data_IF_348640039673
#
_entry.id   IF_348640039673
#
_cell.length_a   1.000
_cell.length_b   1.000
_cell.length_c   1.000
_cell.angle_alpha   90.00
_cell.angle_beta   90.00
_cell.angle_gamma   90.00
#
_symmetry.space_group_name_H-M   'P 1'
#
loop_
_entity.id
_entity.type
_entity.pdbx_description
1 polymer ?
#
# COMPACT_ATOMS: atom_id res chain seq x y z
N UNK A 1 2.78 -8.32 -8.33
CA UNK A 1 1.30 -9.66 -8.41
C UNK A 1 0.45 -9.10 -9.14
N UNK A 2 -0.86 -9.56 -9.72
CA UNK A 2 -1.61 -9.66 -10.94
C UNK A 2 -3.14 -9.57 -10.25
N UNK A 3 -3.72 -8.54 -10.49
CA UNK A 3 -5.05 -8.29 -9.43
C UNK A 3 -5.71 -9.49 -9.24
N UNK A 4 -5.77 -9.89 -10.40
CA UNK A 4 -6.88 -11.15 -10.44
C UNK A 4 -6.35 -12.46 -9.52
N UNK A 5 -4.79 -12.10 -9.02
CA UNK A 5 -4.69 -13.39 -7.68
C UNK A 5 -5.40 -12.60 -6.37
N UNK A 6 -5.48 -11.42 -6.25
CA UNK A 6 -5.70 -10.60 -4.98
C UNK A 6 -7.04 -11.18 -4.82
N UNK A 7 -8.03 -11.10 -5.61
CA UNK A 7 -9.20 -11.06 -5.25
C UNK A 7 -10.11 -12.91 -5.02
N UNK A 8 -11.30 -12.63 -3.80
CA UNK A 8 -11.50 -13.75 -3.32
C UNK A 8 -12.21 -14.67 -4.17
N UNK A 9 -12.47 -15.67 -4.42
CA UNK A 9 -12.63 -16.45 -4.94
C UNK A 9 -14.70 -16.89 -4.96
N UNK A 10 -15.11 -17.24 -5.90
CA UNK A 10 -17.14 -17.55 -5.97
C UNK A 10 -16.75 -18.30 -4.19
N UNK A 11 -15.91 -19.25 -4.27
CA UNK A 11 -16.08 -20.28 -3.02
C UNK A 11 -16.05 -19.69 -1.65
N UNK A 12 -15.64 -18.33 -1.40
CA UNK A 12 -15.41 -17.12 -0.37
C UNK A 12 -16.27 -16.23 0.01
N UNK A 13 -17.76 -16.87 -0.56
CA UNK A 13 -18.89 -15.69 -0.24
C UNK A 13 -19.69 -15.88 0.92
N UNK A 14 -18.86 -16.51 1.50
CA UNK A 14 -19.58 -16.52 3.72
C UNK A 14 -18.31 -16.81 4.49
N UNK A 15 -17.48 -16.05 3.38
CA UNK A 15 -15.71 -15.76 4.77
C UNK A 15 -16.52 -14.03 5.15
N UNK A 16 -15.83 -14.25 6.15
CA UNK A 16 -15.83 -12.99 6.90
C UNK A 16 -14.60 -11.94 6.59
N UNK A 17 -13.49 -12.79 5.74
CA UNK A 17 -12.13 -12.51 5.36
C UNK A 17 -12.21 -12.30 4.07
N UNK A 18 -13.42 -12.00 3.58
CA UNK A 18 -14.00 -11.78 2.11
C UNK A 18 -14.32 -10.64 1.70
N UNK A 19 -12.76 -9.57 1.74
CA UNK A 19 -12.83 -8.21 1.16
C UNK A 19 -13.35 -7.53 0.52
N UNK A 20 -13.75 -8.35 -0.78
CA UNK A 20 -14.43 -8.14 -1.97
C UNK A 20 -12.93 -8.02 -2.57
N UNK A 21 -12.43 -7.36 -2.85
CA UNK A 21 -11.11 -6.75 -3.71
C UNK A 21 -10.28 -7.48 -3.09
N UNK A 22 -10.22 -7.95 -1.90
CA UNK A 22 -8.72 -8.92 -1.39
C UNK A 22 -9.42 -9.87 -0.10
N UNK A 23 -8.36 -10.63 -0.05
CA UNK A 23 -8.67 -11.48 1.12
C UNK A 23 -7.87 -11.10 1.88
N UNK A 24 -7.95 -11.03 3.21
CA UNK A 24 -8.02 -10.52 5.05
C UNK A 24 -6.72 -11.98 5.31
N UNK A 25 -6.69 -13.36 4.70
CA UNK A 25 -5.73 -13.47 5.51
C UNK A 25 -4.47 -14.43 4.23
N UNK A 26 -4.75 -13.99 2.94
CA UNK A 26 -3.38 -14.47 1.97
C UNK A 26 -3.95 -13.29 1.07
N UNK A 27 -2.26 -13.12 0.32
CA UNK A 27 -2.30 -12.21 -0.71
C UNK A 27 -2.69 -12.89 -2.13
N UNK A 28 -2.69 -14.20 -2.39
CA UNK A 28 -2.68 -15.05 -3.22
C UNK A 28 -4.34 -16.00 -2.84
N UNK A 29 -5.50 -15.79 -2.51
CA UNK A 29 -6.69 -16.76 -2.43
C UNK A 29 -6.80 -17.75 -3.69
N UNK A 30 -6.30 -17.32 -4.87
CA UNK A 30 -6.53 -18.59 -5.72
C UNK A 30 -5.56 -19.60 -5.89
N UNK A 31 -4.23 -19.10 -5.51
CA UNK A 31 -3.17 -20.36 -5.42
C UNK A 31 -3.51 -20.71 -4.15
N UNK A 32 -3.98 -20.49 -3.22
CA UNK A 32 -3.76 -21.42 -1.79
C UNK A 32 -5.35 -22.27 -1.96
N UNK A 33 -6.48 -21.64 -2.71
CA UNK A 33 -7.30 -22.72 -3.05
C UNK A 33 -7.21 -23.84 -4.31
N UNK A 34 -6.11 -23.45 -5.43
CA UNK A 34 -5.23 -24.63 -5.73
C UNK A 34 -4.90 -25.89 -4.86
N UNK A 35 -4.19 -25.01 -4.46
CA UNK A 35 -2.96 -26.19 -3.68
C UNK A 35 -3.91 -27.03 -2.50
N UNK A 36 -4.57 -26.26 -1.66
CA UNK A 36 -5.11 -26.94 -0.47
C UNK A 36 -6.56 -27.26 -0.51
N UNK A 37 -7.37 -27.06 -1.30
CA UNK A 37 -8.96 -26.93 -2.11
C UNK A 37 -9.61 -26.26 -0.54
N UNK A 38 -9.31 -25.97 0.37
CA UNK A 38 -9.97 -25.42 1.50
C UNK A 38 -9.29 -24.53 2.09
N UNK A 39 -10.11 -23.44 2.49
CA UNK A 39 -9.53 -22.26 3.10
C UNK A 39 -9.30 -22.09 4.55
N UNK A 40 -8.47 -22.52 4.97
CA UNK A 40 -8.62 -22.13 6.70
C UNK A 40 -9.35 -20.65 7.42
N UNK A 41 -9.21 -19.98 6.77
CA UNK A 41 -10.00 -18.49 7.46
C UNK A 41 -11.89 -18.70 7.24
N UNK A 42 -12.06 -19.64 6.55
CA UNK A 42 -13.71 -19.98 6.26
C UNK A 42 -14.56 -20.19 7.75
N UNK A 43 -15.14 -18.92 8.03
CA UNK A 43 -15.98 -19.39 8.85
C UNK A 43 -15.13 -19.69 10.34
N UNK A 44 -13.48 -19.00 10.28
CA UNK A 44 -12.81 -18.90 11.44
C UNK A 44 -13.07 -17.94 12.39
N UNK A 45 -13.48 -17.61 13.20
CA UNK A 45 -13.24 -16.57 14.56
C UNK A 45 -11.80 -15.92 14.31
N UNK A 46 -10.73 -16.55 15.00
CA UNK A 46 -9.79 -16.89 15.22
C UNK A 46 -9.15 -16.06 14.59
N UNK A 47 -9.55 -16.68 13.09
CA UNK A 47 -8.59 -15.63 11.72
C UNK A 47 -9.09 -14.71 11.70
N UNK A 48 -10.43 -14.47 11.88
CA UNK A 48 -11.18 -13.16 12.06
C UNK A 48 -10.58 -11.64 12.64
N UNK A 49 -10.62 -12.77 14.20
CA UNK A 49 -10.08 -11.59 15.56
C UNK A 49 -8.53 -10.94 15.16
N UNK A 50 -7.68 -12.08 14.67
CA UNK A 50 -6.59 -11.52 14.50
C UNK A 50 -6.40 -10.76 13.59
N UNK A 51 -7.23 -10.38 12.00
CA UNK A 51 -7.84 -9.61 11.04
C UNK A 51 -7.32 -8.46 11.42
N UNK A 52 -8.57 -8.18 12.19
CA UNK A 52 -9.14 -6.84 13.04
C UNK A 52 -8.35 -6.42 13.66
N UNK A 53 -7.14 -7.51 14.56
CA UNK A 53 -6.02 -6.65 15.62
C UNK A 53 -5.04 -6.32 14.49
N UNK A 54 -4.37 -6.79 13.89
CA UNK A 54 -3.86 -6.35 12.29
C UNK A 54 -4.08 -5.01 12.00
N UNK A 55 -5.27 -4.65 11.73
CA UNK A 55 -5.99 -3.37 11.26
C UNK A 55 -5.83 -2.35 11.90
N UNK A 56 -5.75 -3.03 13.66
CA UNK A 56 -6.39 -1.68 14.39
C UNK A 56 -5.23 -1.18 14.64
N UNK A 57 -3.74 -2.15 14.95
CA UNK A 57 -2.72 -1.77 14.71
C UNK A 57 -1.79 -0.77 13.59
N UNK A 58 -2.44 -1.44 12.46
CA UNK A 58 -2.15 -0.44 11.19
C UNK A 58 -2.63 1.04 11.52
N UNK A 59 -3.57 1.50 11.62
CA UNK A 59 -4.60 2.47 12.06
C UNK A 59 -3.59 2.85 13.08
N UNK A 60 -3.63 2.57 14.31
CA UNK A 60 -2.93 3.33 15.18
C UNK A 60 -1.23 3.80 14.53
N UNK A 61 -0.44 3.06 13.93
CA UNK A 61 0.81 3.19 12.91
C UNK A 61 0.51 4.73 12.31
N UNK A 62 -0.80 4.33 11.40
CA UNK A 62 -1.09 5.83 10.86
C UNK A 62 -1.41 7.03 11.76
N UNK A 63 -2.18 7.28 12.16
CA UNK A 63 -2.22 8.15 13.42
C UNK A 63 -1.27 8.80 13.61
N UNK A 64 0.10 8.08 14.49
CA UNK A 64 1.40 8.37 14.82
C UNK A 64 1.71 9.33 13.68
N UNK A 65 1.99 9.06 12.65
CA UNK A 65 2.26 9.99 11.23
C UNK A 65 1.67 10.95 10.68
N UNK A 66 0.98 11.90 11.23
CA UNK A 66 -0.04 12.58 11.23
C UNK A 66 0.45 13.49 8.98
N UNK A 67 -0.30 13.27 8.53
CA UNK A 67 -0.26 13.29 7.12
C UNK A 67 0.47 14.54 6.37
N UNK A 68 0.22 15.45 7.12
CA UNK A 68 0.87 16.55 7.27
C UNK A 68 2.54 16.52 8.06
N UNK A 69 3.12 16.17 8.63
CA UNK A 69 4.56 15.87 8.93
C UNK A 69 5.01 15.34 7.37
N UNK A 70 4.11 14.02 7.01
CA UNK A 70 4.87 12.95 5.92
C UNK A 70 5.04 14.46 4.91
N UNK A 71 4.35 15.23 4.49
CA UNK A 71 4.28 16.14 3.21
C UNK A 71 5.55 17.06 3.47
N UNK A 72 5.26 17.84 4.46
CA UNK A 72 6.54 18.65 5.07
C UNK A 72 7.91 18.04 5.03
N UNK A 73 8.37 17.36 5.53
CA UNK A 73 8.77 16.05 5.47
C UNK A 73 9.95 15.79 3.96
N UNK A 74 8.91 15.40 3.02
CA UNK A 74 8.65 15.36 2.03
C UNK A 74 9.13 16.64 0.44
N UNK A 75 8.11 17.45 1.53
CA UNK A 75 8.74 19.13 0.68
C UNK A 75 10.12 19.79 1.07
N UNK A 76 10.75 19.31 2.12
CA UNK A 76 11.62 19.52 2.67
C UNK A 76 12.75 19.07 1.93
N UNK A 77 12.61 17.79 1.70
CA UNK A 77 13.60 16.76 0.75
C UNK A 77 13.92 17.13 -0.61
N UNK A 78 12.75 17.44 -1.28
CA UNK A 78 12.30 17.82 -2.49
C UNK A 78 13.25 19.37 -2.50
N UNK A 79 13.15 19.96 -1.63
CA UNK A 79 14.30 21.59 -1.46
C UNK A 79 15.50 21.11 -1.56
N UNK A 80 15.76 20.39 -0.97
CA UNK A 80 17.35 19.92 -0.71
C UNK A 80 17.96 18.95 -2.57
N UNK A 81 17.23 19.50 -3.01
CA UNK A 81 17.65 18.81 -4.81
C UNK A 81 18.32 19.94 -5.20
N UNK A 82 19.34 19.99 -5.19
CA UNK A 82 20.07 21.24 -6.12
C UNK A 82 19.67 21.08 -7.85
N UNK A 83 19.08 22.49 -7.91
CA UNK A 83 18.69 22.45 -9.50
C UNK A 83 20.35 23.34 -9.85
N UNK A 84 21.46 22.54 -10.33
CA UNK A 84 21.91 22.92 -10.89
C UNK A 84 21.54 23.03 -12.39
N UNK A 85 20.42 23.90 -13.03
CA UNK A 85 20.57 24.13 -14.17
C UNK A 85 21.15 25.46 -14.37
N UNK A 86 22.45 25.34 -14.80
CA UNK A 86 23.73 26.18 -15.21
C UNK A 86 23.27 27.03 -16.16
N UNK A 87 22.99 27.71 -16.28
CA UNK A 87 23.11 28.71 -17.59
C UNK A 87 23.29 30.32 -16.85
N UNK A 88 24.27 30.91 -17.17
CA UNK A 88 25.41 31.97 -17.25
C UNK A 88 25.09 32.64 -18.05
N UNK A 89 24.05 33.37 -18.07
CA UNK A 89 23.89 34.57 -19.70
C UNK A 89 25.31 35.83 -19.24
N UNK A 90 26.37 34.98 -19.78
CA UNK A 90 27.33 36.11 -19.97
C UNK A 90 27.31 36.98 -21.56
N UNK A 91 26.30 38.02 -21.77
CA UNK A 91 26.51 39.14 -22.47
C UNK A 91 27.51 39.13 -23.09
N UNK A 92 27.89 38.78 -24.00
CA UNK A 92 29.23 39.45 -24.75
C UNK A 92 28.78 40.87 -25.54
N UNK A 93 29.38 41.76 -24.89
CA UNK A 93 29.60 43.42 -25.63
C UNK A 93 30.05 43.57 -26.89
N UNK A 94 29.30 43.52 -27.86
CA UNK A 94 30.23 44.09 -29.47
C UNK A 94 30.44 45.49 -28.88
N UNK A 95 31.67 45.35 -29.33
CA UNK A 95 32.60 46.79 -29.57
C UNK A 95 32.23 47.29 -31.04
N UNK A 96 31.69 48.62 -30.89
CA UNK A 96 31.96 49.39 -32.17
C UNK A 96 32.79 50.53 -32.02
#
# INVERSE_FOLDING_TARGET
MDRKNRHPIRKCGKCKLNLRTECGLFDNPREQWNTHRKCPGYMSEAHYERYLARQRMEAERRVQKPRTFVRQEEARMARTAQHNDGVVNIGIKDTG
#
